data_IF_688087445121
#
_entry.id   IF_688087445121
#
_cell.length_a   1.000
_cell.length_b   1.000
_cell.length_c   1.000
_cell.angle_alpha   90.00
_cell.angle_beta   90.00
_cell.angle_gamma   90.00
#
_symmetry.space_group_name_H-M   'P 1'
#
loop_
_entity.id
_entity.type
_entity.pdbx_description
1 polymer ?
#
# COMPACT_ATOMS: atom_id res chain seq x y z
N UNK A 1 -0.43 5.61 7.59
CA UNK A 1 -0.93 4.28 6.61
C UNK A 1 -0.22 3.19 7.80
N UNK A 2 0.86 3.15 8.57
CA UNK A 2 0.79 1.76 9.42
C UNK A 2 0.02 1.36 10.33
N UNK A 3 -0.67 2.58 10.78
CA UNK A 3 -1.68 2.83 12.34
C UNK A 3 -3.12 2.76 11.83
N UNK A 4 -3.69 1.51 10.41
CA UNK A 4 -5.24 1.24 9.96
C UNK A 4 -5.23 0.05 10.25
N UNK A 5 -5.71 -0.08 10.94
CA UNK A 5 -6.71 -0.96 11.36
C UNK A 5 -6.74 -2.21 9.82
N UNK A 6 -7.89 -1.14 9.16
CA UNK A 6 -7.91 -2.26 7.53
C UNK A 6 -7.70 -1.16 6.58
N UNK A 7 -6.92 -1.69 5.27
CA UNK A 7 -6.42 -1.09 4.41
C UNK A 7 -8.10 -1.04 3.31
N UNK A 8 -8.01 -0.76 2.57
CA UNK A 8 -8.74 -1.37 0.94
C UNK A 8 -8.73 -0.58 -0.09
N UNK A 9 -8.45 -1.66 -1.11
CA UNK A 9 -7.59 -1.22 -2.59
C UNK A 9 -9.09 -1.14 -3.39
N UNK A 10 -9.15 -0.16 -3.74
CA UNK A 10 -10.30 0.30 -4.80
C UNK A 10 -9.92 0.29 -6.11
N UNK A 11 -10.32 -0.30 -7.42
CA UNK A 11 -9.73 -0.05 -8.71
C UNK A 11 -10.94 0.07 -9.86
N UNK A 12 -11.31 0.89 -10.07
CA UNK A 12 -12.80 1.22 -11.03
C UNK A 12 -14.03 1.15 -10.31
N UNK A 13 -13.56 1.62 -8.91
CA UNK A 13 -14.71 1.47 -8.24
C UNK A 13 -15.29 0.08 -7.28
N UNK A 14 -13.95 -0.47 -7.39
CA UNK A 14 -14.68 -2.28 -7.18
C UNK A 14 -13.14 -2.33 -5.92
N UNK A 15 -13.94 -2.64 -5.06
CA UNK A 15 -12.88 -3.48 -4.14
C UNK A 15 -11.80 -5.00 -4.29
N UNK A 16 -10.58 -4.70 -4.39
CA UNK A 16 -10.04 -5.69 -5.43
C UNK A 16 -8.81 -6.39 -4.33
N UNK A 17 -8.18 -5.78 -3.44
CA UNK A 17 -8.09 -6.18 -2.31
C UNK A 17 -8.25 -5.20 -0.92
N UNK A 18 -7.78 -6.42 0.54
CA UNK A 18 -8.39 -5.72 1.52
C UNK A 18 -7.47 -6.49 2.49
N UNK A 19 -7.34 -5.57 3.83
CA UNK A 19 -6.35 -6.55 4.81
C UNK A 19 -5.82 -5.46 5.81
N UNK A 20 -4.57 -5.78 6.79
CA UNK A 20 -3.94 -5.24 7.14
C UNK A 20 -2.87 -4.65 6.41
N UNK A 21 -1.82 -3.96 6.88
CA UNK A 21 -0.34 -3.59 5.99
C UNK A 21 0.52 -4.69 5.65
N UNK A 22 1.01 -5.25 6.68
CA UNK A 22 1.50 -6.64 6.66
C UNK A 22 1.07 -7.78 5.77
N UNK A 23 0.21 -7.97 5.90
CA UNK A 23 -0.85 -8.94 4.78
C UNK A 23 -0.57 -8.20 3.19
N UNK A 24 -1.02 -7.16 3.08
CA UNK A 24 -1.14 -6.74 1.90
C UNK A 24 0.68 -6.45 1.14
N UNK A 25 1.41 -6.00 2.26
CA UNK A 25 2.81 -6.39 1.89
C UNK A 25 2.79 -7.56 1.58
N UNK A 26 3.01 -9.04 2.92
CA UNK A 26 3.20 -10.48 1.84
C UNK A 26 2.46 -10.71 0.90
N UNK A 27 1.24 -10.37 0.76
CA UNK A 27 0.55 -11.10 -0.49
C UNK A 27 1.24 -10.36 -1.93
N UNK A 28 2.06 -9.11 -2.12
CA UNK A 28 2.69 -8.71 -3.13
C UNK A 28 1.57 -8.02 -4.40
N UNK A 29 0.64 -7.67 -3.98
CA UNK A 29 -0.51 -6.82 -5.09
C UNK A 29 -0.15 -5.57 -5.10
N UNK A 30 -1.27 -5.30 -5.65
CA UNK A 30 -1.09 -3.61 -6.07
C UNK A 30 -1.11 -2.62 -5.27
N UNK A 31 -1.77 -3.23 -3.76
CA UNK A 31 -1.09 -2.52 -2.56
C UNK A 31 0.86 -2.05 -2.61
N UNK A 32 1.20 -3.40 -2.50
CA UNK A 32 2.31 -3.41 -2.46
C UNK A 32 2.79 -2.71 -3.87
N UNK A 33 2.70 -2.75 -4.47
CA UNK A 33 3.72 -2.03 -5.96
C UNK A 33 3.01 -0.26 -5.66
N UNK A 34 2.24 -0.34 -5.12
CA UNK A 34 1.91 1.73 -4.75
C UNK A 34 2.77 2.28 -3.56
N UNK A 35 2.91 1.33 -2.35
CA UNK A 35 3.34 0.98 -1.50
C UNK A 35 4.89 1.76 -1.67
N UNK A 36 5.11 0.51 -2.48
CA UNK A 36 7.05 0.53 -2.84
C UNK A 36 7.38 1.99 -4.13
N UNK A 37 6.09 2.57 -4.53
CA UNK A 37 6.27 3.74 -5.39
C UNK A 37 6.87 4.74 -4.40
N UNK A 38 5.42 5.07 -3.44
CA UNK A 38 5.53 5.87 -2.88
C UNK A 38 6.94 5.88 -1.39
N UNK A 39 6.73 5.07 -1.21
CA UNK A 39 8.45 4.83 -0.31
C UNK A 39 9.75 5.14 -0.75
N UNK A 40 9.76 4.91 -2.40
CA UNK A 40 10.63 5.84 -3.50
C UNK A 40 10.86 7.00 -3.37
N UNK A 41 9.49 7.56 -3.60
CA UNK A 41 9.54 9.07 -3.02
C UNK A 41 10.03 9.65 -2.13
N UNK A 42 9.63 9.36 -0.77
CA UNK A 42 9.82 9.41 0.83
C UNK A 42 11.67 8.95 0.67
N UNK A 43 12.38 8.43 0.40
CA UNK A 43 13.45 8.37 -0.04
C UNK A 43 14.58 9.46 -0.23
N UNK A 44 13.75 10.19 -0.96
CA UNK A 44 14.56 11.31 -1.58
C UNK A 44 13.96 12.45 -0.87
N UNK A 45 14.50 12.37 0.63
CA UNK A 45 14.83 13.52 1.84
C UNK A 45 15.59 14.50 0.78
N UNK A 46 15.82 15.33 1.26
CA UNK A 46 16.72 16.26 0.94
C UNK A 46 18.06 16.45 1.52
N UNK A 47 19.08 16.73 1.43
CA UNK A 47 20.58 16.42 2.28
C UNK A 47 19.99 17.48 3.29
#
# INVERSE_FOLDING_TARGET
IRSADRILVLEKGRLIEEGTHDELIRAGGIYHELYEIQARAYRNEPP
#
